data_IF_171184952068
#
_entry.id   IF_171184952068
#
_cell.length_a   1.000
_cell.length_b   1.000
_cell.length_c   1.000
_cell.angle_alpha   90.00
_cell.angle_beta   90.00
_cell.angle_gamma   90.00
#
_symmetry.space_group_name_H-M   'P 1'
#
loop_
_entity.id
_entity.type
_entity.pdbx_description
1 polymer ?
#
# COMPACT_ATOMS: atom_id res chain seq x y z
N UNK A 1 -22.16 -7.31 27.32
CA UNK A 1 -21.55 -6.17 26.01
C UNK A 1 -20.42 -7.17 25.24
N UNK A 2 -21.20 -7.63 24.06
CA UNK A 2 -20.41 -8.60 23.35
C UNK A 2 -19.49 -7.66 22.09
N UNK A 3 -18.14 -8.54 22.22
CA UNK A 3 -17.18 -7.77 21.07
C UNK A 3 -17.86 -8.14 19.16
N UNK A 4 -18.35 -7.18 19.08
CA UNK A 4 -18.62 -7.26 17.32
C UNK A 4 -18.21 -6.24 16.66
N UNK A 5 -17.10 -5.70 16.41
CA UNK A 5 -16.88 -5.22 15.53
C UNK A 5 -15.29 -5.47 14.97
N UNK A 6 -14.63 -6.41 14.78
CA UNK A 6 -13.52 -6.82 13.58
C UNK A 6 -13.90 -7.22 12.31
N UNK A 7 -15.10 -6.38 12.27
CA UNK A 7 -15.24 -7.14 10.23
C UNK A 7 -14.31 -5.76 9.55
N UNK A 8 -13.79 -6.70 8.82
CA UNK A 8 -12.83 -5.81 7.92
C UNK A 8 -13.50 -5.69 6.61
N UNK A 9 -13.87 -4.46 6.76
CA UNK A 9 -14.43 -3.60 5.06
C UNK A 9 -14.34 -4.39 3.81
N UNK A 10 -15.17 -4.32 2.82
CA UNK A 10 -14.83 -5.03 1.52
C UNK A 10 -13.46 -4.48 1.28
N UNK A 11 -13.16 -3.24 0.93
CA UNK A 11 -11.99 -3.32 0.17
C UNK A 11 -10.68 -3.61 1.24
N UNK A 12 -10.76 -3.80 2.41
CA UNK A 12 -10.24 -4.14 3.23
C UNK A 12 -9.54 -5.64 2.89
N UNK A 13 -10.66 -6.59 2.96
CA UNK A 13 -10.54 -7.76 2.31
C UNK A 13 -10.04 -7.74 1.52
N UNK A 14 -9.94 -7.65 0.38
CA UNK A 14 -9.87 -7.32 -0.93
C UNK A 14 -8.48 -7.01 -1.32
N UNK A 15 -7.82 -6.21 -0.22
CA UNK A 15 -6.78 -5.55 0.36
C UNK A 15 -5.50 -6.49 0.20
N UNK A 16 -5.83 -7.32 1.69
CA UNK A 16 -5.31 -8.01 2.29
C UNK A 16 -5.17 -9.37 1.28
N UNK A 17 -6.23 -9.85 0.72
CA UNK A 17 -6.16 -10.52 -0.42
C UNK A 17 -5.00 -10.68 -1.56
N UNK A 18 -5.11 -9.34 -2.31
CA UNK A 18 -3.91 -9.09 -3.79
C UNK A 18 -2.77 -8.52 -2.83
N UNK A 19 -2.19 -7.73 -1.95
CA UNK A 19 -1.36 -7.22 -1.49
C UNK A 19 -0.48 -8.15 -0.95
N UNK A 20 -1.52 -9.34 -0.24
CA UNK A 20 -0.71 -10.22 0.68
C UNK A 20 -0.21 -9.43 2.02
N UNK A 21 -1.08 -8.36 2.85
CA UNK A 21 -0.21 -7.66 3.51
C UNK A 21 -1.57 -8.25 4.72
N UNK A 22 -1.42 -8.16 6.06
CA UNK A 22 -2.22 -7.89 7.29
C UNK A 22 -2.77 -6.63 7.04
N UNK A 23 -4.07 -6.26 7.26
CA UNK A 23 -4.22 -5.06 7.07
C UNK A 23 -4.68 -4.36 8.24
N UNK A 24 -4.96 -4.77 9.31
CA UNK A 24 -5.29 -4.39 11.21
C UNK A 24 -3.21 -3.66 11.17
N UNK A 25 -2.30 -4.68 11.43
CA UNK A 25 -0.89 -4.28 10.84
C UNK A 25 -0.83 -2.80 10.04
N UNK A 26 -1.23 -3.18 9.11
CA UNK A 26 -0.89 -1.80 8.44
C UNK A 26 -1.64 -0.23 8.87
N UNK A 27 -2.54 -0.61 9.29
CA UNK A 27 -3.27 0.61 9.67
C UNK A 27 -2.56 1.24 11.31
N UNK A 28 -2.40 -0.34 12.15
CA UNK A 28 -2.46 0.10 13.39
C UNK A 28 -0.64 1.17 12.96
N UNK A 29 0.49 0.36 12.58
CA UNK A 29 1.61 1.40 12.21
C UNK A 29 1.57 2.52 11.42
N UNK A 30 -0.07 3.11 10.49
CA UNK A 30 -0.25 4.46 10.45
C UNK A 30 -0.84 4.95 11.50
N UNK A 31 -1.74 4.29 12.07
CA UNK A 31 -2.61 4.87 13.22
C UNK A 31 -1.20 5.34 14.37
N UNK A 32 -0.18 4.92 14.29
CA UNK A 32 0.84 5.45 15.90
C UNK A 32 1.55 6.16 14.93
N UNK A 33 1.93 6.51 13.80
CA UNK A 33 2.88 7.65 13.54
C UNK A 33 1.76 8.67 13.11
N UNK A 34 0.42 8.24 12.87
CA UNK A 34 -1.10 9.57 12.63
C UNK A 34 -0.82 9.82 14.59
N UNK A 35 -0.66 9.77 15.38
CA UNK A 35 -1.30 9.69 16.51
C UNK A 35 -2.97 9.73 16.94
N UNK A 36 -3.91 9.23 16.02
CA UNK A 36 -5.19 9.05 15.84
C UNK A 36 -5.57 8.22 14.92
N UNK A 37 -6.71 7.81 15.14
CA UNK A 37 -7.39 6.31 14.42
C UNK A 37 -7.20 7.01 13.27
N UNK A 38 -7.17 6.36 11.88
CA UNK A 38 -7.64 6.59 10.58
C UNK A 38 -9.10 6.39 10.44
N UNK A 39 -9.97 7.57 9.81
CA UNK A 39 -11.01 7.57 9.62
C UNK A 39 -11.87 6.58 8.58
N UNK A 40 -12.92 6.04 8.52
CA UNK A 40 -13.49 5.16 7.44
C UNK A 40 -12.94 5.69 5.80
N UNK A 41 -13.52 6.74 5.92
CA UNK A 41 -12.62 7.07 4.40
C UNK A 41 -11.14 7.34 4.28
N UNK A 42 -10.16 7.54 4.98
CA UNK A 42 -8.74 6.47 4.68
C UNK A 42 -8.84 5.68 5.04
N UNK A 43 -9.33 4.82 5.33
CA UNK A 43 -9.13 3.30 5.79
C UNK A 43 -9.54 2.60 4.15
N UNK A 44 -10.74 3.21 3.46
CA UNK A 44 -11.04 2.87 2.71
C UNK A 44 -9.98 2.86 1.43
N UNK A 45 -9.56 4.11 1.70
CA UNK A 45 -8.57 4.59 0.75
C UNK A 45 -7.67 3.75 0.45
N UNK A 46 -7.01 3.88 1.59
CA UNK A 46 -5.59 3.11 1.71
C UNK A 46 -5.85 1.44 1.19
N UNK A 47 -6.80 1.25 1.37
CA UNK A 47 -7.04 0.15 1.16
C UNK A 47 -6.82 -0.63 -0.15
N UNK A 48 -7.81 0.39 -0.93
CA UNK A 48 -7.86 0.45 -2.28
C UNK A 48 -6.77 1.15 -3.45
N UNK A 49 -6.09 2.06 -2.61
CA UNK A 49 -4.62 2.10 -2.99
C UNK A 49 -3.86 1.24 -3.01
N UNK A 50 -3.42 0.58 -2.29
CA UNK A 50 -2.79 -0.81 -1.83
C UNK A 50 -3.24 -1.77 -2.57
N UNK A 51 -4.40 -2.56 -3.19
CA UNK A 51 -4.81 -2.94 -4.05
C UNK A 51 -4.51 -2.64 -5.89
N UNK A 52 -3.72 -1.29 -5.77
CA UNK A 52 -3.15 -0.83 -7.17
C UNK A 52 -4.15 -0.57 -8.08
N UNK A 53 -5.90 -0.56 -7.33
CA UNK A 53 -6.70 -0.13 -8.76
C UNK A 53 -6.12 1.47 -8.95
N UNK A 54 -6.52 2.05 -9.99
CA UNK A 54 -6.75 3.14 -10.64
C UNK A 54 -7.44 4.39 -9.64
N UNK A 55 -6.64 5.39 -10.02
CA UNK A 55 -7.61 6.42 -9.00
C UNK A 55 -8.89 6.90 -9.37
N UNK A 56 -9.13 6.46 -10.54
CA UNK A 56 -10.72 7.09 -10.90
C UNK A 56 -11.63 5.89 -10.42
N UNK A 57 -10.93 4.60 -10.21
CA UNK A 57 -11.62 3.37 -9.57
C UNK A 57 -12.05 3.72 -8.30
N UNK A 58 -10.87 4.18 -7.37
CA UNK A 58 -10.75 4.43 -5.97
C UNK A 58 -11.59 5.51 -5.96
N UNK A 59 -11.97 6.87 -6.50
CA UNK A 59 -12.46 7.90 -6.47
C UNK A 59 -14.24 7.11 -6.50
N UNK A 60 -14.48 6.66 -8.01
CA UNK A 60 -15.72 6.11 -7.84
C UNK A 60 -16.30 5.02 -6.93
N UNK A 61 -15.51 4.46 -6.29
CA UNK A 61 -15.92 3.27 -5.31
C UNK A 61 -16.16 4.24 -4.04
N UNK A 62 -15.49 4.82 -3.13
CA UNK A 62 -15.60 5.78 -2.29
C UNK A 62 -16.67 6.75 -2.59
N UNK A 63 -16.87 7.50 -3.71
CA UNK A 63 -18.11 8.47 -3.63
C UNK A 63 -19.55 7.97 -4.26
N UNK A 64 -19.15 6.32 -4.70
CA UNK A 64 -20.62 5.98 -5.31
C UNK A 64 -21.14 4.79 -4.81
N UNK A 65 -19.88 4.40 -3.73
CA UNK A 65 -19.91 2.70 -2.81
C UNK A 65 -20.64 1.59 -3.52
N UNK A 66 -20.10 1.60 -5.01
CA UNK A 66 -19.82 0.51 -5.63
C UNK A 66 -19.31 -0.13 -6.33
N UNK A 67 -18.46 -1.09 -7.45
CA UNK A 67 -17.87 -1.32 -8.26
C UNK A 67 -17.99 -0.55 -9.81
N UNK A 68 -17.19 0.61 -10.34
CA UNK A 68 -17.36 0.73 -11.72
C UNK A 68 -17.40 -0.23 -12.62
N UNK A 69 -18.30 -0.09 -13.87
CA UNK A 69 -18.70 -1.35 -14.93
C UNK A 69 -17.08 -0.13 -15.75
N UNK A 70 -16.36 -1.27 -16.37
CA UNK A 70 -15.71 -1.08 -17.74
C UNK A 70 -15.66 0.40 -18.57
N UNK A 71 -17.43 0.54 -18.74
CA UNK A 71 -17.87 1.86 -19.79
C UNK A 71 -17.66 2.71 -18.58
N UNK A 72 -18.42 2.65 -17.40
CA UNK A 72 -17.94 3.89 -16.70
C UNK A 72 -16.57 4.33 -16.44
N UNK A 73 -15.22 3.64 -16.55
CA UNK A 73 -13.93 4.00 -16.00
C UNK A 73 -13.53 4.28 -17.71
N UNK A 74 -14.29 3.83 -18.86
CA UNK A 74 -13.82 4.45 -19.99
C UNK A 74 -14.18 5.86 -20.40
N UNK A 75 -15.61 5.98 -19.65
CA UNK A 75 -16.02 7.18 -20.22
C UNK A 75 -16.68 8.05 -18.61
N UNK A 76 -14.71 8.46 -18.54
CA UNK A 76 -14.75 9.54 -17.67
C UNK A 76 -15.34 10.87 -17.50
N UNK A 77 -16.95 10.92 -16.92
CA UNK A 77 -17.35 11.46 -16.45
C UNK A 77 -16.35 13.40 -16.12
N UNK A 78 -16.69 14.01 -16.17
CA UNK A 78 -16.21 15.38 -15.72
C UNK A 78 -16.27 15.85 -14.79
N UNK A 79 -17.31 15.01 -13.73
CA UNK A 79 -17.77 15.30 -12.68
C UNK A 79 -16.73 14.41 -11.68
N UNK A 80 -16.64 13.28 -12.26
CA UNK A 80 -15.82 11.95 -11.79
C UNK A 80 -13.90 12.37 -11.62
N UNK A 81 -13.81 13.07 -12.60
CA UNK A 81 -12.08 13.48 -12.76
C UNK A 81 -12.10 14.99 -11.59
N UNK A 82 -12.84 15.53 -11.17
CA UNK A 82 -12.65 17.05 -10.35
C UNK A 82 -12.74 16.12 -8.87
N UNK A 83 -13.81 14.94 -8.85
CA UNK A 83 -13.65 14.31 -7.59
C UNK A 83 -12.59 13.69 -7.27
N UNK A 84 -11.59 12.96 -8.63
CA UNK A 84 -10.53 12.33 -8.56
C UNK A 84 -9.39 13.14 -7.90
N UNK A 85 -9.62 14.36 -8.60
CA UNK A 85 -8.51 15.75 -8.35
C UNK A 85 -8.28 15.90 -6.73
N UNK A 86 -9.41 16.19 -6.20
CA UNK A 86 -9.88 16.27 -5.25
C UNK A 86 -9.69 15.57 -3.79
N UNK A 87 -9.75 13.80 -4.31
CA UNK A 87 -9.92 13.03 -3.08
C UNK A 87 -8.26 12.58 -3.30
N UNK A 88 -7.63 13.02 -4.39
CA UNK A 88 -6.00 13.17 -4.68
C UNK A 88 -5.20 13.85 -3.87
N UNK A 89 -5.57 15.02 -3.63
CA UNK A 89 -5.05 16.41 -2.81
C UNK A 89 -5.30 15.85 -1.27
N UNK A 90 -6.37 15.66 -1.09
CA UNK A 90 -7.16 15.55 0.63
C UNK A 90 -6.59 14.27 0.71
N UNK A 91 -6.09 12.98 0.17
CA UNK A 91 -5.63 11.82 0.36
C UNK A 91 -3.51 12.17 0.52
N UNK A 92 -3.48 13.12 -0.20
CA UNK A 92 -1.67 13.36 -0.10
C UNK A 92 -1.27 14.06 1.10
N UNK A 93 -2.48 14.72 1.48
CA UNK A 93 -1.89 15.32 2.86
C UNK A 93 -2.52 14.49 4.20
N UNK A 94 -3.69 13.89 3.99
CA UNK A 94 -3.73 12.52 4.91
C UNK A 94 -2.84 11.23 4.90
N UNK A 95 -3.45 10.25 4.09
CA UNK A 95 -2.96 8.80 4.19
C UNK A 95 -1.02 8.87 3.42
N UNK A 96 -0.50 9.43 2.42
CA UNK A 96 0.30 9.76 2.06
C UNK A 96 1.22 10.55 2.30
N UNK A 97 1.01 11.56 3.13
CA UNK A 97 1.97 12.51 4.40
C UNK A 97 2.63 11.24 5.78
N UNK A 98 1.21 10.23 5.71
CA UNK A 98 1.82 9.62 6.88
C UNK A 98 2.55 7.91 6.68
N UNK A 99 2.35 7.80 5.34
CA UNK A 99 3.20 6.63 4.62
C UNK A 99 4.50 7.00 4.54
N UNK A 100 4.54 8.17 4.10
CA UNK A 100 6.15 8.94 3.87
C UNK A 100 7.13 9.07 5.19
N UNK A 101 6.18 9.15 6.14
CA UNK A 101 6.61 9.76 7.69
C UNK A 101 7.00 8.27 8.15
N UNK A 102 6.22 7.35 8.01
CA UNK A 102 6.51 5.92 8.33
C UNK A 102 8.24 5.54 7.76
N UNK A 103 8.13 5.76 6.21
CA UNK A 103 8.89 5.29 5.23
C UNK A 103 10.54 6.22 6.05
N UNK A 104 9.94 7.24 6.49
CA UNK A 104 11.18 8.36 6.94
C UNK A 104 11.45 9.46 6.18
N UNK A 105 10.93 9.69 4.51
CA UNK A 105 10.59 10.59 3.40
C UNK A 105 9.82 12.21 4.23
N UNK A 106 10.74 12.67 4.39
CA UNK A 106 10.45 14.35 6.08
C UNK A 106 10.46 15.30 4.60
N UNK A 107 10.68 15.46 3.08
CA UNK A 107 10.68 16.29 2.65
C UNK A 107 9.49 16.62 1.96
N UNK A 108 8.68 17.65 2.18
CA UNK A 108 7.24 18.05 2.01
C UNK A 108 7.70 18.24 0.44
N UNK A 109 6.68 18.01 -0.32
CA UNK A 109 6.30 18.10 -1.72
C UNK A 109 7.31 16.61 -2.67
N UNK A 110 7.81 16.13 -2.05
CA UNK A 110 8.21 14.91 -2.08
C UNK A 110 6.99 13.77 -2.86
N UNK A 111 7.26 12.95 -4.32
CA UNK A 111 6.75 12.53 -4.56
C UNK A 111 6.35 11.07 -3.43
N UNK A 112 4.96 10.50 -3.56
CA UNK A 112 4.36 9.35 -2.83
C UNK A 112 5.50 8.10 -3.67
N UNK A 113 5.94 7.41 -2.84
CA UNK A 113 6.65 5.87 -2.95
C UNK A 113 5.06 5.08 -4.29
N UNK A 114 6.14 4.30 -5.16
CA UNK A 114 5.30 3.49 -5.52
C UNK A 114 4.29 2.89 -4.81
N UNK A 115 3.26 2.07 -4.97
CA UNK A 115 2.53 1.15 -4.27
C UNK A 115 3.52 -0.31 -3.75
N UNK A 116 3.92 -0.62 -5.00
CA UNK A 116 4.92 -1.42 -4.77
C UNK A 116 5.62 -1.37 -4.04
N UNK A 117 6.74 0.22 -3.76
CA UNK A 117 7.51 -0.18 -2.84
C UNK A 117 6.63 -0.22 -1.12
N UNK A 118 5.66 0.55 -1.44
CA UNK A 118 5.11 0.56 0.36
C UNK A 118 4.70 -0.76 0.52
N UNK A 119 3.89 -1.49 -0.39
CA UNK A 119 4.11 -2.92 -0.29
C UNK A 119 4.56 -3.47 0.42
N UNK A 120 6.24 -3.64 -0.60
CA UNK A 120 7.28 -4.19 -0.15
C UNK A 120 7.81 -4.05 1.64
N UNK A 121 7.62 -2.22 1.26
CA UNK A 121 8.39 -1.66 3.05
C UNK A 121 7.06 -2.25 4.01
N UNK A 122 6.25 -2.48 3.36
CA UNK A 122 4.97 -3.37 4.89
C UNK A 122 5.05 -5.02 5.64
N UNK A 123 5.81 -5.19 4.25
CA UNK A 123 5.90 -7.00 4.58
C UNK A 123 7.47 -6.57 5.51
N UNK A 124 8.60 -6.22 4.98
CA UNK A 124 9.95 -5.96 5.64
C UNK A 124 9.51 -5.43 7.08
N UNK A 125 8.48 -4.57 7.41
CA UNK A 125 7.97 -3.76 8.46
C UNK A 125 6.63 -5.13 9.45
N UNK A 126 6.96 -6.24 8.77
CA UNK A 126 6.15 -7.61 9.69
C UNK A 126 4.57 -7.49 8.78
N UNK A 127 4.07 -6.87 8.78
CA UNK A 127 3.06 -6.89 8.24
C UNK A 127 2.37 -7.91 6.82
N UNK A 128 3.19 -8.98 6.30
CA UNK A 128 3.22 -9.67 5.60
C UNK A 128 1.74 -10.50 6.08
N UNK A 129 0.89 -11.10 5.53
CA UNK A 129 -0.41 -11.77 5.98
C UNK A 129 0.18 -13.35 5.82
N UNK A 130 0.64 -13.72 6.82
CA UNK A 130 0.75 -15.46 7.02
C UNK A 130 -0.14 -15.77 6.53
N UNK A 131 -0.38 -17.39 5.81
CA UNK A 131 -1.06 -18.20 5.39
C UNK A 131 -1.42 -18.91 6.64
N UNK A 132 -2.92 -18.96 6.62
CA UNK A 132 -3.57 -19.48 8.59
C UNK A 132 -2.72 -20.96 8.59
N UNK A 133 -1.95 -21.46 7.91
CA UNK A 133 -1.65 -22.93 8.25
C UNK A 133 0.14 -22.99 7.51
N UNK A 134 0.65 -22.23 7.91
CA UNK A 134 2.57 -22.90 8.03
C UNK A 134 3.32 -22.85 9.38
N UNK A 135 3.17 -23.65 9.40
CA UNK A 135 4.27 -24.37 10.72
C UNK A 135 5.72 -23.61 10.02
N UNK A 136 6.37 -22.76 10.21
CA UNK A 136 7.33 -22.39 10.06
C UNK A 136 8.75 -23.40 10.38
N UNK A 137 8.66 -24.58 9.52
CA UNK A 137 9.96 -24.55 9.69
C UNK A 137 11.08 -23.80 9.31
N UNK A 138 11.81 -23.19 9.63
CA UNK A 138 13.31 -22.54 10.05
C UNK A 138 14.33 -22.90 8.68
N UNK A 139 14.24 -23.50 7.96
CA UNK A 139 15.02 -23.47 6.97
C UNK A 139 15.37 -22.34 5.60
N UNK A 140 15.55 -21.31 5.57
CA UNK A 140 15.75 -19.79 5.45
C UNK A 140 17.64 -20.89 4.70
N UNK A 141 17.58 -21.49 3.48
CA UNK A 141 18.93 -20.99 2.66
C UNK A 141 18.92 -19.99 2.14
N UNK A 142 19.73 -19.17 2.30
CA UNK A 142 20.17 -17.76 1.91
C UNK A 142 20.81 -18.28 0.39
N UNK A 143 19.64 -17.64 -0.68
CA UNK A 143 20.27 -17.29 -1.92
C UNK A 143 20.90 -16.16 -2.22
N UNK A 144 21.97 -16.26 -1.84
CA UNK A 144 22.92 -15.02 -2.44
C UNK A 144 23.06 -15.26 -3.76
N UNK A 145 22.28 -14.17 -4.57
CA UNK A 145 22.54 -14.23 -5.93
C UNK A 145 23.72 -13.29 -6.36
N UNK A 146 24.80 -14.65 -7.10
CA UNK A 146 25.90 -14.45 -8.09
C UNK A 146 25.95 -13.47 -8.82
N UNK A 147 25.92 -12.23 -8.45
CA UNK A 147 26.25 -10.91 -9.14
C UNK A 147 27.56 -11.31 -10.17
N UNK A 148 27.66 -11.51 -11.10
CA UNK A 148 29.01 -11.88 -12.57
C UNK A 148 29.23 -10.44 -12.95
N UNK A 149 30.10 -10.29 -12.10
CA UNK A 149 30.81 -9.06 -12.33
C UNK A 149 31.78 -8.04 -11.34
N UNK A 150 32.76 -8.71 -11.39
CA UNK A 150 34.27 -8.02 -10.70
C UNK A 150 35.29 -8.19 -11.84
N UNK A 151 35.32 -7.10 -12.41
CA UNK A 151 36.67 -6.84 -13.05
C UNK A 151 37.87 -6.36 -11.95
N UNK A 152 38.65 -7.23 -11.47
CA UNK A 152 39.37 -6.57 -10.55
C UNK A 152 40.12 -5.60 -10.95
N UNK A 153 40.94 -4.57 -9.94
CA UNK A 153 41.66 -3.53 -10.47
C UNK A 153 43.48 -3.87 -10.65
N UNK A 154 43.18 -5.25 -10.73
CA UNK A 154 44.52 -5.85 -10.63
C UNK A 154 44.79 -6.65 -12.18
N UNK A 155 43.90 -6.51 -13.25
CA UNK A 155 43.73 -6.78 -14.52
C UNK A 155 43.81 -5.50 -15.73
N UNK A 156 44.32 -4.30 -14.83
CA UNK A 156 44.56 -2.85 -15.47
C UNK A 156 46.26 -2.61 -15.90
N UNK A 157 46.81 -3.52 -15.14
CA UNK A 157 48.10 -3.56 -14.99
C UNK A 157 49.08 -4.38 -15.33
N UNK A 158 49.56 -4.95 -16.60
CA UNK A 158 50.51 -6.18 -16.84
C UNK A 158 50.22 -7.68 -16.23
N UNK A 159 49.89 -8.53 -16.67
CA UNK A 159 49.99 -10.14 -16.58
C UNK A 159 49.04 -10.37 -17.83
#
# INVERSE_FOLDING_TARGET
>A
MTNTSNELCPECLEAEEKSKLDIHCVRSKLESVKKAKLDDWETRYLCLWLCSVSSYEVAFRLYRSRRPTAKELNNTEADLEKLTQRLREDMSEKVHFYIKQLMGIQEKGKRIPTTSAVVLFFREEGCEKRPPDQKFNQDITLFFGKCKGKISKQKIENA
#
